data_IF_408311810085
#
_entry.id   IF_408311810085
#
_cell.length_a   1.000
_cell.length_b   1.000
_cell.length_c   1.000
_cell.angle_alpha   90.00
_cell.angle_beta   90.00
_cell.angle_gamma   90.00
#
_symmetry.space_group_name_H-M   'P 1'
#
loop_
_entity.id
_entity.type
_entity.pdbx_description
1 polymer ?
#
# COMPACT_ATOMS: atom_id res chain seq x y z
N UNK A 1 6.19 19.34 35.61
CA UNK A 1 5.82 18.33 35.48
C UNK A 1 4.66 18.52 34.08
N UNK A 2 4.90 17.95 32.97
CA UNK A 2 4.28 17.07 32.40
C UNK A 2 5.03 16.65 31.16
N UNK A 3 4.88 15.51 31.71
CA UNK A 3 5.54 14.30 30.39
C UNK A 3 4.31 13.53 29.37
N UNK A 4 3.88 14.82 28.88
CA UNK A 4 2.03 14.49 28.26
C UNK A 4 1.54 15.05 27.13
N UNK A 5 2.77 14.91 25.92
CA UNK A 5 2.77 14.77 24.73
C UNK A 5 3.08 13.45 24.10
N UNK A 6 2.97 12.50 24.48
CA UNK A 6 3.11 10.70 23.84
C UNK A 6 2.04 10.54 22.21
N UNK A 7 2.09 10.90 21.83
CA UNK A 7 1.74 10.50 20.26
C UNK A 7 0.24 10.62 19.86
N UNK A 8 -0.52 11.43 20.03
CA UNK A 8 -2.11 11.58 19.91
C UNK A 8 -1.92 11.29 17.99
N UNK A 9 -1.30 11.26 17.41
CA UNK A 9 -1.75 10.78 15.66
C UNK A 9 -2.07 9.66 15.40
N UNK A 10 -2.71 8.88 14.73
CA UNK A 10 -2.40 7.98 14.08
C UNK A 10 -2.23 7.59 12.46
N UNK A 11 0.01 7.42 12.83
CA UNK A 11 0.20 6.98 11.18
C UNK A 11 0.60 5.64 11.54
N UNK A 12 0.56 5.47 10.11
CA UNK A 12 0.79 4.34 9.58
C UNK A 12 1.42 4.40 8.02
N UNK A 13 2.16 3.03 7.81
CA UNK A 13 3.42 3.16 6.86
C UNK A 13 3.02 1.98 5.75
N UNK A 14 3.04 2.29 4.40
CA UNK A 14 3.28 0.98 4.08
C UNK A 14 4.19 1.19 2.85
N UNK A 15 4.70 0.07 2.01
CA UNK A 15 6.03 0.34 0.87
C UNK A 15 5.07 -0.22 -0.20
N UNK A 16 5.42 -0.26 -1.30
CA UNK A 16 4.49 -1.26 -2.00
C UNK A 16 5.45 -2.02 -2.86
N UNK A 17 5.49 -2.83 -2.76
CA UNK A 17 5.95 -4.23 -3.74
C UNK A 17 5.51 -5.10 -5.03
N UNK A 18 4.11 -4.49 -5.08
CA UNK A 18 3.51 -4.79 -6.10
C UNK A 18 3.75 -3.94 -7.34
N UNK A 19 3.83 -4.94 -8.50
CA UNK A 19 4.09 -4.33 -9.90
C UNK A 19 2.94 -5.08 -10.59
N UNK A 20 2.04 -3.37 -11.42
CA UNK A 20 1.34 -3.39 -12.49
C UNK A 20 1.75 -4.14 -13.62
N UNK A 21 0.57 -5.18 -14.33
CA UNK A 21 1.18 -5.60 -14.99
C UNK A 21 1.41 -4.77 -16.97
N UNK A 22 0.41 -3.71 -16.77
CA UNK A 22 -0.07 -2.80 -17.59
C UNK A 22 1.44 -1.52 -17.93
N UNK A 23 2.69 -1.73 -16.82
CA UNK A 23 3.97 -0.70 -16.69
C UNK A 23 4.80 -1.72 -18.38
N UNK A 24 4.77 -2.63 -17.65
CA UNK A 24 5.51 -4.02 -18.27
C UNK A 24 5.21 -3.43 -20.04
N UNK A 25 4.01 -3.89 -20.27
CA UNK A 25 3.32 -3.17 -21.01
C UNK A 25 3.45 -2.29 -21.94
N UNK A 26 3.50 -1.16 -21.26
CA UNK A 26 3.63 0.06 -21.58
C UNK A 26 4.63 0.66 -22.35
N UNK A 27 5.67 0.26 -21.53
CA UNK A 27 7.21 0.20 -22.36
C UNK A 27 8.21 -0.52 -22.43
N UNK A 28 7.82 -2.04 -23.42
CA UNK A 28 8.08 -3.00 -23.90
C UNK A 28 9.10 -3.40 -23.27
N UNK A 29 9.17 -3.28 -21.61
CA UNK A 29 10.36 -4.23 -21.18
C UNK A 29 10.12 -5.13 -20.52
N UNK A 30 10.78 -6.23 -19.76
CA UNK A 30 10.45 -6.97 -18.37
C UNK A 30 9.77 -6.80 -17.48
N UNK A 31 9.99 -7.40 -16.30
CA UNK A 31 9.04 -7.13 -14.90
C UNK A 31 10.35 -6.54 -13.83
N UNK A 32 12.08 -7.12 -14.52
CA UNK A 32 12.92 -7.04 -13.98
C UNK A 32 13.74 -6.00 -13.69
N UNK A 33 13.45 -4.81 -15.31
CA UNK A 33 13.50 -3.89 -15.74
C UNK A 33 12.77 -2.60 -15.29
N UNK A 34 11.75 -3.00 -15.14
CA UNK A 34 10.86 -2.37 -14.83
C UNK A 34 10.39 -1.87 -13.70
N UNK A 35 10.86 -2.76 -12.15
CA UNK A 35 10.22 -2.52 -11.44
C UNK A 35 9.38 -2.39 -10.66
N UNK A 36 8.79 -1.63 -9.55
CA UNK A 36 8.31 -0.98 -8.78
C UNK A 36 8.64 0.85 -9.08
N UNK A 37 7.94 1.48 -9.92
CA UNK A 37 8.42 2.85 -10.14
C UNK A 37 7.74 3.91 -9.30
N UNK A 38 8.53 5.03 -9.31
CA UNK A 38 7.45 6.36 -8.40
C UNK A 38 6.02 6.71 -8.93
N UNK A 39 5.18 6.49 -8.13
CA UNK A 39 3.57 6.78 -8.26
C UNK A 39 3.20 5.72 -9.26
N UNK A 40 3.35 4.07 -8.76
CA UNK A 40 3.01 3.04 -9.09
C UNK A 40 1.42 2.37 -8.15
N UNK A 41 1.62 3.24 -7.29
CA UNK A 41 0.47 3.08 -6.44
C UNK A 41 -1.10 3.68 -6.83
N UNK A 42 -0.74 4.77 -7.78
CA UNK A 42 -1.60 6.06 -7.97
C UNK A 42 -2.87 5.05 -9.26
N UNK A 43 -2.68 4.33 -9.47
CA UNK A 43 -3.86 3.68 -10.79
C UNK A 43 -4.49 3.06 -10.00
N UNK A 44 -3.48 2.06 -8.37
CA UNK A 44 -4.83 1.44 -7.65
C UNK A 44 -5.51 2.23 -6.65
N UNK A 45 -5.03 3.36 -6.30
CA UNK A 45 -5.75 4.00 -5.47
C UNK A 45 -6.55 4.62 -6.22
N UNK A 46 -6.95 5.11 -7.37
CA UNK A 46 -7.91 5.69 -7.78
C UNK A 46 -8.74 4.53 -9.12
N UNK A 47 -8.65 3.20 -8.43
CA UNK A 47 -9.79 2.29 -9.51
C UNK A 47 -9.23 2.07 -10.81
N UNK A 48 -8.35 2.46 -11.35
CA UNK A 48 -8.21 1.93 -13.00
C UNK A 48 -7.99 0.92 -13.15
N UNK A 49 -7.52 0.00 -12.59
CA UNK A 49 -8.02 -1.67 -12.75
C UNK A 49 -9.53 -1.69 -13.07
N UNK A 50 -10.48 -1.42 -11.95
CA UNK A 50 -11.44 -1.88 -11.79
C UNK A 50 -12.50 -0.86 -12.47
N UNK A 51 -11.96 -0.13 -13.00
CA UNK A 51 -12.62 1.03 -14.34
C UNK A 51 -12.44 0.42 -15.46
N UNK A 52 -11.43 0.09 -15.90
CA UNK A 52 -10.73 -0.47 -17.30
C UNK A 52 -10.00 -2.08 -17.02
N UNK A 53 -10.61 -2.89 -16.89
CA UNK A 53 -10.21 -4.47 -16.49
C UNK A 53 -9.78 -4.82 -17.89
N UNK A 54 -10.34 -4.34 -19.19
CA UNK A 54 -9.85 -4.65 -20.53
C UNK A 54 -7.65 -4.49 -20.05
N UNK A 55 -7.61 -3.60 -19.51
CA UNK A 55 -5.97 -3.34 -19.41
C UNK A 55 -5.61 -3.73 -17.96
N UNK A 56 -5.97 -4.72 -17.79
CA UNK A 56 -4.98 -5.51 -16.44
C UNK A 56 -5.70 -6.49 -16.17
N UNK A 57 -4.96 -7.69 -15.15
CA UNK A 57 -4.99 -8.49 -15.02
C UNK A 57 -5.96 -8.90 -13.91
N UNK A 58 -6.73 -9.92 -13.79
CA UNK A 58 -7.58 -9.89 -12.63
C UNK A 58 -6.86 -9.41 -11.47
N UNK A 59 -5.69 -10.53 -10.82
CA UNK A 59 -4.72 -9.58 -9.70
C UNK A 59 -4.71 -8.26 -9.86
N UNK A 60 -4.47 -7.74 -10.78
CA UNK A 60 -4.82 -6.07 -10.63
C UNK A 60 -5.49 -5.56 -10.44
N UNK A 61 -6.76 -5.77 -10.44
CA UNK A 61 -8.49 -5.70 -9.90
C UNK A 61 -8.30 -5.85 -8.84
N UNK A 62 -8.22 -6.95 -8.10
CA UNK A 62 -8.23 -7.75 -6.97
C UNK A 62 -7.52 -6.57 -5.96
N UNK A 63 -6.52 -6.77 -6.33
CA UNK A 63 -5.31 -5.71 -5.78
C UNK A 63 -5.84 -4.46 -5.21
N UNK A 64 -6.29 -3.75 -6.25
CA UNK A 64 -6.70 -1.95 -6.60
C UNK A 64 -8.09 -2.21 -5.70
N UNK A 65 -9.01 -3.02 -5.48
CA UNK A 65 -10.15 -2.79 -4.60
C UNK A 65 -9.67 -3.53 -3.34
N UNK A 66 -8.50 -4.17 -3.07
CA UNK A 66 -7.86 -4.00 -1.83
C UNK A 66 -7.29 -2.71 -1.13
N UNK A 67 -6.47 -1.54 -2.26
CA UNK A 67 -5.96 -0.34 -2.09
C UNK A 67 -6.73 0.44 -1.57
N UNK A 68 -7.95 0.48 -2.54
CA UNK A 68 -9.21 1.32 -2.47
C UNK A 68 -9.87 1.02 -0.61
N UNK A 69 -10.12 -0.29 -0.18
CA UNK A 69 -10.39 -0.27 0.68
C UNK A 69 -9.45 -0.01 1.75
N UNK A 70 -8.30 -0.13 1.29
CA UNK A 70 -7.21 0.52 2.53
C UNK A 70 -7.62 1.53 2.99
N UNK A 71 -7.35 2.59 1.82
CA UNK A 71 -7.80 4.19 1.86
C UNK A 71 -8.79 4.59 2.66
N UNK A 72 -10.40 3.95 1.74
CA UNK A 72 -11.50 4.57 2.21
C UNK A 72 -11.63 3.96 3.47
N UNK A 73 -11.15 2.86 4.20
CA UNK A 73 -11.08 3.23 5.57
C UNK A 73 -10.20 4.04 6.11
N UNK A 74 -9.25 3.90 6.14
CA UNK A 74 -8.10 5.14 6.53
C UNK A 74 -9.10 6.30 7.12
N UNK A 75 -9.50 6.80 5.72
CA UNK A 75 -10.43 7.94 5.48
C UNK A 75 -11.90 7.81 6.65
N UNK A 76 -11.99 7.13 6.69
CA UNK A 76 -13.31 6.57 7.61
C UNK A 76 -13.25 6.26 8.96
N UNK A 77 -12.35 5.64 9.35
CA UNK A 77 -11.93 5.14 10.93
C UNK A 77 -11.08 5.69 11.37
N UNK A 78 -10.42 6.47 10.67
CA UNK A 78 -8.34 7.02 11.27
C UNK A 78 -7.50 5.61 10.68
N UNK A 79 -8.06 4.41 10.65
CA UNK A 79 -7.12 3.27 10.91
C UNK A 79 -7.17 2.58 9.36
N UNK A 80 -6.64 1.68 8.46
CA UNK A 80 -6.43 0.79 7.32
C UNK A 80 -6.71 0.19 7.04
N UNK A 81 -6.68 -0.54 8.62
CA UNK A 81 -7.49 -2.39 8.78
C UNK A 81 -7.37 -2.33 10.21
N UNK A 82 -8.05 -3.69 10.90
CA UNK A 82 -7.54 -4.07 11.91
C UNK A 82 -6.11 -4.50 12.65
N UNK A 83 -5.52 -4.93 11.92
CA UNK A 83 -4.49 -6.03 12.05
C UNK A 83 -3.82 -4.78 11.56
N UNK A 84 -3.29 -3.55 11.06
CA UNK A 84 -2.37 -2.71 10.57
C UNK A 84 -1.45 -2.01 11.74
N UNK A 85 -0.20 -2.52 12.51
CA UNK A 85 -0.03 -1.83 12.86
C UNK A 85 0.12 -0.04 12.85
N UNK A 86 -0.17 0.36 14.33
CA UNK A 86 0.55 2.13 14.13
C UNK A 86 1.80 2.55 14.42
N UNK A 87 1.79 3.52 13.79
CA UNK A 87 3.60 3.92 14.60
C UNK A 87 3.69 4.55 16.13
N UNK A 88 4.17 4.22 17.23
CA UNK A 88 4.13 4.46 18.15
C UNK A 88 5.60 5.30 18.35
N UNK A 89 5.60 6.48 18.80
CA UNK A 89 6.64 7.12 18.78
C UNK A 89 7.81 6.89 19.78
N UNK A 90 7.75 5.50 20.43
CA UNK A 90 8.45 5.66 21.35
C UNK A 90 9.69 4.91 21.24
N UNK A 91 9.60 3.69 20.28
CA UNK A 91 10.59 2.65 19.87
C UNK A 91 11.77 2.36 18.62
N UNK A 92 11.31 3.57 17.53
CA UNK A 92 11.72 3.28 16.46
C UNK A 92 11.56 2.40 15.63
N UNK A 93 10.53 1.21 15.57
CA UNK A 93 9.94 0.41 15.29
C UNK A 93 8.92 1.00 14.38
N UNK A 94 9.38 0.95 13.22
CA UNK A 94 8.47 1.50 11.58
C UNK A 94 8.14 0.17 11.10
N UNK A 95 6.92 -0.07 11.73
CA UNK A 95 5.74 -1.27 11.06
C UNK A 95 5.76 -0.94 10.08
N UNK A 96 6.35 -1.35 8.59
CA UNK A 96 6.09 -1.18 7.21
C UNK A 96 5.34 -2.34 6.77
N UNK A 97 3.76 -1.73 6.24
CA UNK A 97 3.12 -3.22 5.52
C UNK A 97 3.43 -2.95 4.07
N UNK A 98 3.24 -4.50 3.65
CA UNK A 98 3.80 -4.62 2.31
C UNK A 98 3.20 -4.70 1.58
N UNK A 99 2.80 -3.86 0.93
CA UNK A 99 1.18 -3.84 0.04
C UNK A 99 1.51 -5.15 -1.71
N UNK A 100 1.79 -6.51 -0.90
CA UNK A 100 1.96 -7.10 -2.09
C UNK A 100 1.06 -8.59 -1.94
N UNK A 101 -0.06 -8.95 -2.53
CA UNK A 101 -0.89 -9.75 -1.78
C UNK A 101 0.05 -11.15 -1.73
N UNK A 102 1.13 -11.33 -2.49
CA UNK A 102 2.06 -12.91 -2.25
C UNK A 102 3.10 -12.69 -0.87
N UNK A 103 2.63 -11.49 -0.42
CA UNK A 103 3.84 -11.07 0.92
C UNK A 103 3.04 -10.35 1.84
N UNK A 104 1.63 -10.33 2.07
CA UNK A 104 1.00 -9.42 2.90
C UNK A 104 0.97 -9.45 4.63
N UNK A 105 1.99 -10.72 4.94
CA UNK A 105 2.07 -11.21 6.39
C UNK A 105 3.44 -10.39 6.59
N UNK A 106 4.38 -9.55 5.44
CA UNK A 106 5.84 -9.18 6.16
C UNK A 106 5.81 -8.05 6.66
N UNK A 107 5.14 -8.01 7.83
CA UNK A 107 5.90 -6.33 8.64
C UNK A 107 7.13 -6.41 8.72
N UNK A 108 7.97 -5.84 7.96
CA UNK A 108 9.27 -5.10 8.06
C UNK A 108 9.33 -4.18 9.23
N UNK A 109 10.52 -4.55 10.17
CA UNK A 109 10.80 -3.60 11.27
C UNK A 109 12.76 -3.41 11.28
N UNK A 110 12.60 -2.44 11.08
CA UNK A 110 13.64 -1.82 10.51
C UNK A 110 14.59 -1.44 11.65
#
# INVERSE_FOLDING_TARGET
MAKHMINKQNVYFYELTYQMSLFVQMFGLDEETVGIIHGADIPFVFGMPVLHPEFSTPEDVDFSRLVIKLWTNFAKYGKPDEQWPKLLGDNNLISVRDLNPGHMDRLRVN
#
